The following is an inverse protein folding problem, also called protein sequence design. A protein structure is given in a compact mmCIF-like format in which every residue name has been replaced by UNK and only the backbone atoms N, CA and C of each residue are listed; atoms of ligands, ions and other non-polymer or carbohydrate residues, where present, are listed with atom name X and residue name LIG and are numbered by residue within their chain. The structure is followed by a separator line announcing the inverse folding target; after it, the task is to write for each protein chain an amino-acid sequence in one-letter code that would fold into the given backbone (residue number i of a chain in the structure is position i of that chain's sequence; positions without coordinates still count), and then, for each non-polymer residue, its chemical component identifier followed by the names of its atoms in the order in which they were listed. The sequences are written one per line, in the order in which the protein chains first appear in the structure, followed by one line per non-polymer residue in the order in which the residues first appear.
data_IF_457936952923
#
_entry.id   IF_457936952923
#
_cell.length_a   1.000
_cell.length_b   1.000
_cell.length_c   1.000
_cell.angle_alpha   90.00
_cell.angle_beta   90.00
_cell.angle_gamma   90.00
#
_symmetry.space_group_name_H-M   'P 1'
#
loop_
_entity.id
_entity.type
_entity.pdbx_description
1 polymer ?
#
# COMPACT_ATOMS: atom_id res chain seq x y z
N UNK A 1 17.92 8.62 26.66
CA UNK A 1 16.57 7.99 26.32
C UNK A 1 16.97 6.80 24.78
N UNK A 2 16.92 5.77 25.12
CA UNK A 2 17.17 5.03 23.86
C UNK A 2 16.06 4.45 22.80
N UNK A 3 16.52 5.67 21.66
CA UNK A 3 15.94 5.68 20.39
C UNK A 3 15.15 4.04 20.66
N UNK A 4 14.51 3.40 20.78
CA UNK A 4 13.70 1.74 20.03
C UNK A 4 13.94 1.98 19.02
N UNK A 5 14.85 1.05 18.17
CA UNK A 5 15.13 0.73 16.85
C UNK A 5 13.77 -0.40 16.31
N UNK A 6 12.80 0.38 16.96
CA UNK A 6 11.74 -0.49 16.20
C UNK A 6 11.74 0.20 14.72
N UNK A 7 11.52 -1.13 13.87
CA UNK A 7 10.85 -1.19 12.17
C UNK A 7 9.40 -0.54 11.90
N UNK A 8 9.25 0.55 12.41
CA UNK A 8 7.70 1.13 11.89
C UNK A 8 7.61 2.78 10.82
N UNK A 9 6.87 2.11 9.74
CA UNK A 9 6.50 3.14 8.71
C UNK A 9 4.77 2.98 8.65
N UNK A 10 4.37 4.55 8.64
CA UNK A 10 2.87 4.98 8.91
C UNK A 10 2.59 6.11 8.17
N UNK A 11 1.89 5.59 7.05
CA UNK A 11 1.11 7.37 6.47
C UNK A 11 0.14 8.36 7.92
N UNK A 12 0.07 7.45 8.82
CA UNK A 12 -0.88 8.68 9.76
C UNK A 12 -0.05 9.16 10.80
N UNK A 13 1.02 9.48 10.27
CA UNK A 13 1.88 10.37 11.79
C UNK A 13 1.98 12.03 11.30
N UNK A 14 0.91 12.38 10.51
CA UNK A 14 0.43 13.86 10.12
C UNK A 14 1.71 14.58 9.75
N UNK A 15 3.15 14.00 9.10
CA UNK A 15 4.09 14.62 8.72
C UNK A 15 3.37 14.53 7.51
N UNK A 16 3.86 16.12 7.03
CA UNK A 16 3.80 17.13 5.37
C UNK A 16 4.46 15.49 4.46
N UNK A 17 4.04 15.69 3.42
CA UNK A 17 4.32 14.25 2.17
C UNK A 17 4.98 15.02 1.15
N UNK A 18 6.26 15.25 0.57
CA UNK A 18 7.02 15.29 -0.81
C UNK A 18 6.44 14.01 -1.46
N UNK A 19 6.15 14.41 -2.81
CA UNK A 19 6.37 13.27 -3.82
C UNK A 19 7.15 14.21 -5.02
N UNK A 20 7.99 13.01 -5.30
CA UNK A 20 8.75 13.60 -6.49
C UNK A 20 8.85 12.37 -7.70
N UNK A 21 8.64 13.53 -8.76
CA UNK A 21 8.07 12.35 -9.74
C UNK A 21 8.92 13.08 -10.57
N UNK A 22 10.15 12.30 -11.37
CA UNK A 22 10.46 12.41 -12.21
C UNK A 22 10.16 11.63 -13.62
N UNK A 23 10.51 12.47 -14.79
CA UNK A 23 9.74 11.97 -16.07
C UNK A 23 11.13 12.32 -17.41
N UNK A 24 11.11 11.23 -17.83
CA UNK A 24 11.51 11.57 -19.56
C UNK A 24 10.56 11.84 -20.63
N UNK A 25 10.79 12.83 -21.12
CA UNK A 25 10.01 12.90 -22.14
C UNK A 25 10.52 12.16 -23.58
N UNK A 26 9.42 11.96 -24.37
CA UNK A 26 9.33 11.63 -25.94
C UNK A 26 10.10 12.72 -26.63
N UNK A 27 10.79 13.12 -27.08
CA UNK A 27 11.56 14.10 -28.06
C UNK A 27 10.21 14.63 -29.32
N UNK A 28 10.06 16.37 -28.99
CA UNK A 28 9.02 16.61 -29.83
C UNK A 28 8.46 17.32 -28.51
N UNK A 29 8.06 16.25 -27.66
CA UNK A 29 6.39 16.14 -26.89
C UNK A 29 6.73 17.36 -25.56
N UNK A 30 7.56 18.11 -25.79
CA UNK A 30 7.54 19.10 -24.63
C UNK A 30 6.51 19.90 -24.54
N UNK A 31 5.71 20.59 -25.51
CA UNK A 31 4.75 21.60 -25.20
C UNK A 31 4.02 20.81 -25.02
N UNK A 32 3.41 19.75 -25.92
CA UNK A 32 2.35 18.99 -25.46
C UNK A 32 2.28 18.46 -24.07
N UNK A 33 3.50 18.29 -23.27
CA UNK A 33 3.34 18.25 -21.91
C UNK A 33 3.21 18.97 -21.01
N UNK A 34 3.50 20.17 -21.33
CA UNK A 34 3.16 21.31 -20.78
C UNK A 34 2.21 22.16 -20.66
N UNK A 35 1.59 21.67 -21.78
CA UNK A 35 -0.01 22.29 -22.19
C UNK A 35 -0.77 21.55 -21.53
N UNK A 36 -0.55 20.06 -21.30
CA UNK A 36 -1.45 19.25 -20.51
C UNK A 36 -1.60 18.79 -18.89
N UNK A 37 0.17 19.40 -18.16
CA UNK A 37 0.45 19.63 -17.31
C UNK A 37 -0.44 21.25 -16.69
N UNK A 38 -0.67 22.13 -17.61
CA UNK A 38 -1.38 23.56 -17.25
C UNK A 38 -2.58 23.14 -16.63
N UNK A 39 -3.08 22.42 -17.74
CA UNK A 39 -4.74 21.75 -17.44
C UNK A 39 -4.77 21.34 -16.03
N UNK A 40 -3.82 20.31 -15.83
CA UNK A 40 -4.05 19.20 -14.59
C UNK A 40 -3.56 19.85 -13.07
N UNK A 41 -3.18 20.89 -13.25
CA UNK A 41 -1.79 21.50 -12.07
C UNK A 41 -3.56 22.32 -11.47
N UNK A 42 -4.50 22.72 -11.82
CA UNK A 42 -5.82 23.51 -11.48
C UNK A 42 -6.52 22.40 -10.77
N UNK A 43 -6.22 20.93 -11.30
CA UNK A 43 -7.02 20.22 -10.66
C UNK A 43 -6.77 19.53 -9.65
N UNK A 44 -5.69 19.61 -9.69
CA UNK A 44 -4.94 19.05 -8.49
C UNK A 44 -4.75 19.75 -7.30
N UNK A 45 -4.87 21.61 -7.67
CA UNK A 45 -4.91 22.43 -6.82
C UNK A 45 -5.87 22.53 -5.55
N UNK A 46 -7.24 21.96 -6.24
CA UNK A 46 -8.62 21.67 -5.98
C UNK A 46 -8.51 20.50 -4.78
N UNK A 47 -7.66 19.34 -4.65
CA UNK A 47 -7.70 18.42 -4.05
C UNK A 47 -7.30 18.66 -2.31
N UNK A 48 -7.84 17.77 -1.63
CA UNK A 48 -7.98 18.33 -0.46
C UNK A 48 -6.84 17.85 0.36
N UNK A 49 -5.71 18.35 0.77
CA UNK A 49 -4.54 18.32 1.29
C UNK A 49 -3.24 18.24 0.91
N UNK A 50 -4.04 19.08 -0.46
CA UNK A 50 -2.92 19.15 -1.56
C UNK A 50 -2.00 21.15 -0.80
N UNK A 51 -0.76 21.13 -0.95
CA UNK A 51 -0.06 22.22 -0.81
C UNK A 51 0.51 23.08 -1.89
N UNK A 52 1.13 22.31 -2.80
CA UNK A 52 1.89 23.11 -3.94
C UNK A 52 2.34 22.03 -5.03
N UNK A 53 3.00 22.28 -6.06
CA UNK A 53 3.31 21.74 -6.95
C UNK A 53 4.36 22.50 -8.13
N UNK A 54 5.39 21.91 -8.13
CA UNK A 54 6.54 22.91 -9.26
C UNK A 54 7.03 21.76 -10.18
N UNK A 55 6.72 22.38 -11.69
CA UNK A 55 7.39 21.66 -12.42
C UNK A 55 8.76 22.59 -12.71
N UNK A 56 9.67 21.47 -13.12
CA UNK A 56 11.09 21.64 -13.41
C UNK A 56 11.73 21.23 -14.64
N UNK A 57 12.15 21.71 -15.42
CA UNK A 57 13.15 21.10 -16.82
C UNK A 57 14.41 21.17 -16.44
N UNK A 58 14.98 20.21 -16.29
CA UNK A 58 16.51 19.95 -16.35
C UNK A 58 17.36 20.68 -17.35
N UNK A 59 18.42 21.46 -16.44
CA UNK A 59 19.17 22.77 -17.37
C UNK A 59 20.20 22.18 -18.16
N UNK A 60 20.81 20.34 -18.16
CA UNK A 60 21.77 19.53 -18.17
C UNK A 60 20.82 18.88 -19.75
N UNK A 61 19.83 18.81 -18.91
CA UNK A 61 18.96 17.47 -20.35
C UNK A 61 17.45 18.11 -20.32
N UNK A 62 17.02 18.43 -21.50
CA UNK A 62 15.71 18.94 -21.59
C UNK A 62 14.75 17.98 -21.90
N UNK A 63 14.83 16.75 -22.05
CA UNK A 63 14.63 16.00 -21.96
C UNK A 63 13.73 15.34 -20.96
N UNK A 64 14.51 15.44 -19.92
CA UNK A 64 14.21 15.46 -17.78
C UNK A 64 13.71 16.52 -17.65
N UNK A 65 11.91 16.24 -16.64
CA UNK A 65 11.37 16.82 -16.01
C UNK A 65 11.34 16.46 -14.55
N UNK A 66 10.96 17.00 -13.63
CA UNK A 66 10.53 17.27 -12.53
C UNK A 66 9.24 17.60 -12.21
N UNK A 67 8.38 16.48 -11.33
CA UNK A 67 7.30 17.35 -10.67
C UNK A 67 7.65 17.18 -9.28
N UNK A 68 7.95 18.53 -8.61
CA UNK A 68 7.49 18.31 -6.68
C UNK A 68 6.12 18.46 -6.02
N UNK A 69 5.74 17.96 -5.37
CA UNK A 69 4.16 18.01 -5.14
C UNK A 69 4.14 18.18 -3.46
N UNK A 70 3.39 18.93 -3.28
CA UNK A 70 3.55 18.74 -0.93
C UNK A 70 2.33 18.87 -1.04
N UNK A 71 1.94 17.91 0.37
CA UNK A 71 0.81 17.66 0.85
C UNK A 71 0.65 17.39 2.22
N UNK A 72 -0.34 17.87 2.78
CA UNK A 72 -0.43 18.02 4.99
C UNK A 72 -0.19 16.60 4.79
N UNK A 73 -0.58 15.59 4.39
CA UNK A 73 -0.41 14.38 4.93
C UNK A 73 0.14 13.30 3.79
N UNK A 74 0.00 11.96 3.90
CA UNK A 74 0.28 11.11 3.09
C UNK A 74 -1.57 10.43 2.33
N UNK A 75 -2.12 10.03 3.10
CA UNK A 75 -3.62 9.52 3.61
C UNK A 75 -4.39 10.41 2.49
N UNK A 76 -4.40 12.04 2.38
CA UNK A 76 -5.22 12.37 1.02
C UNK A 76 -4.43 12.33 -0.20
N UNK A 77 -3.06 12.58 -0.40
CA UNK A 77 -2.41 12.27 -1.99
C UNK A 77 -3.06 10.67 -2.46
N UNK A 78 -2.48 9.39 -1.06
CA UNK A 78 -3.00 8.24 -1.27
C UNK A 78 -4.34 8.40 -1.54
N UNK A 79 -5.30 8.57 -1.12
CA UNK A 79 -7.09 8.88 -1.91
C UNK A 79 -6.73 8.92 -3.44
N UNK A 80 -6.21 10.05 -3.32
CA UNK A 80 -5.92 10.72 -5.02
C UNK A 80 -5.32 9.84 -6.28
N UNK A 81 -3.72 9.85 -5.47
CA UNK A 81 -3.20 9.06 -6.75
C UNK A 81 -3.81 7.86 -7.47
N UNK A 82 -4.92 6.70 -6.36
CA UNK A 82 -5.43 5.81 -6.68
C UNK A 82 -6.79 5.65 -7.15
N UNK A 83 -7.44 7.35 -7.34
CA UNK A 83 -8.62 7.24 -7.46
C UNK A 83 -8.88 7.46 -9.30
N UNK A 84 -10.07 7.21 -9.52
CA UNK A 84 -10.26 7.04 -11.67
C UNK A 84 -10.32 8.46 -11.66
N UNK A 85 -11.23 9.97 -11.05
CA UNK A 85 -10.49 10.88 -11.44
C UNK A 85 -9.02 11.18 -11.58
N UNK A 86 -7.83 10.79 -10.59
CA UNK A 86 -6.11 10.88 -11.03
C UNK A 86 -6.05 9.81 -12.76
N UNK A 87 -6.66 8.62 -12.35
CA UNK A 87 -6.81 8.18 -13.85
C UNK A 87 -7.09 9.03 -15.26
N UNK A 88 -7.77 10.30 -15.13
CA UNK A 88 -8.35 10.60 -16.64
C UNK A 88 -7.95 11.69 -16.59
N UNK A 89 -7.62 12.07 -15.56
CA UNK A 89 -7.09 13.99 -15.33
C UNK A 89 -4.95 13.76 -15.52
N UNK A 90 -4.52 12.69 -15.45
CA UNK A 90 -2.99 12.41 -15.88
C UNK A 90 -3.27 11.73 -17.40
N UNK A 91 -4.22 10.95 -17.92
CA UNK A 91 -4.53 10.71 -19.27
C UNK A 91 -3.34 10.99 -20.15
N UNK A 92 -3.36 12.97 -20.19
CA UNK A 92 -2.87 13.20 -21.64
C UNK A 92 -1.37 13.35 -21.43
N UNK A 93 -0.97 13.30 -20.45
CA UNK A 93 0.56 13.40 -19.73
C UNK A 93 1.23 12.40 -19.96
N UNK A 94 0.73 11.17 -19.59
CA UNK A 94 1.02 10.13 -20.30
C UNK A 94 1.85 9.45 -21.55
N UNK A 95 0.74 9.83 -22.64
CA UNK A 95 1.23 9.99 -23.91
C UNK A 95 2.89 11.00 -24.18
N UNK A 96 3.30 11.82 -23.43
CA UNK A 96 4.38 12.34 -23.56
C UNK A 96 5.27 11.95 -22.64
N UNK A 97 5.41 11.22 -22.16
CA UNK A 97 6.26 10.16 -20.75
C UNK A 97 6.81 9.30 -21.64
N UNK A 98 8.14 8.95 -21.65
CA UNK A 98 8.81 7.55 -22.11
C UNK A 98 9.14 6.64 -20.70
N UNK A 99 9.14 7.27 -19.92
CA UNK A 99 9.98 6.70 -18.85
C UNK A 99 9.08 8.03 -17.34
N UNK A 100 9.05 7.27 -15.85
CA UNK A 100 8.58 7.87 -15.02
C UNK A 100 8.65 6.42 -13.81
N UNK A 101 8.89 7.86 -12.47
CA UNK A 101 9.62 7.63 -11.42
C UNK A 101 9.00 8.40 -10.38
N UNK A 102 8.54 7.90 -9.88
CA UNK A 102 7.85 8.54 -8.41
C UNK A 102 8.18 7.89 -7.26
N UNK A 103 8.88 8.69 -6.13
CA UNK A 103 9.12 8.75 -5.01
C UNK A 103 8.13 9.53 -3.55
N UNK A 104 8.43 9.53 -2.55
CA UNK A 104 7.68 9.66 -1.53
C UNK A 104 8.56 9.80 -0.51
N UNK A 105 8.16 11.00 0.36
CA UNK A 105 9.66 11.63 1.38
C UNK A 105 8.63 11.91 2.32
N UNK A 106 8.61 11.87 3.29
CA UNK A 106 8.33 12.74 5.00
C UNK A 106 9.19 14.01 5.26
N UNK A 107 8.73 14.96 4.92
CA UNK A 107 9.27 16.19 5.16
C UNK A 107 9.54 16.41 6.69
N UNK A 108 11.12 15.86 7.08
CA UNK A 108 12.25 16.16 8.25
C UNK A 108 12.50 17.57 9.30
N UNK A 109 12.63 18.56 8.20
CA UNK A 109 13.44 19.79 8.19
C UNK A 109 13.11 20.62 7.22
N UNK A 110 13.07 22.32 7.13
CA UNK A 110 12.49 22.97 6.28
C UNK A 110 13.48 24.07 6.48
N UNK A 111 14.37 24.77 5.81
CA UNK A 111 14.57 25.85 5.63
C UNK A 111 14.29 26.98 5.01
N UNK A 112 13.51 27.90 5.40
CA UNK A 112 12.76 29.12 4.96
C UNK A 112 11.49 29.30 5.13
N UNK A 113 11.15 30.51 4.93
CA UNK A 113 9.83 31.24 4.96
C UNK A 113 9.99 32.69 6.25
N UNK A 114 9.69 33.36 5.11
CA UNK A 114 10.22 34.76 5.89
C UNK A 114 9.46 35.04 6.93
N UNK A 115 9.22 33.87 8.10
CA UNK A 115 8.62 34.83 9.40
C UNK A 115 10.64 34.13 10.22
N UNK A 116 10.50 35.10 11.33
CA UNK A 116 11.80 35.36 11.89
C UNK A 116 12.12 33.65 13.00
N UNK A 117 13.05 33.03 13.22
CA UNK A 117 13.32 32.23 14.03
C UNK A 117 13.25 32.68 15.40
N UNK A 118 11.91 32.56 16.00
CA UNK A 118 11.96 32.27 17.23
C UNK A 118 11.76 30.52 17.36
N UNK A 119 12.63 30.26 18.33
CA UNK A 119 13.46 29.39 18.85
C UNK A 119 12.15 28.13 19.28
N UNK A 120 11.03 28.25 19.26
CA UNK A 120 10.04 27.55 20.25
C UNK A 120 8.71 27.02 19.55
N UNK A 121 8.74 27.41 18.25
CA UNK A 121 7.77 26.46 17.01
C UNK A 121 8.13 25.46 16.81
N UNK A 122 8.59 24.68 16.70
CA UNK A 122 8.84 23.23 16.25
C UNK A 122 7.15 23.53 15.38
N UNK A 123 7.24 23.23 13.95
CA UNK A 123 5.88 23.48 13.34
C UNK A 123 5.37 22.09 13.74
N UNK A 124 4.20 21.97 14.15
CA UNK A 124 3.56 20.84 14.63
C UNK A 124 3.07 19.88 12.98
N UNK A 125 4.09 20.32 11.99
CA UNK A 125 3.71 19.20 10.82
C UNK A 125 4.34 18.88 10.53
N UNK A 126 5.93 18.79 11.22
CA UNK A 126 7.17 18.25 10.31
C UNK A 126 7.55 17.44 11.15
N UNK A 127 8.07 15.97 10.74
CA UNK A 127 8.43 14.65 11.11
C UNK A 127 9.06 14.87 12.55
N UNK A 128 8.77 15.00 13.59
CA UNK A 128 9.50 14.95 14.97
C UNK A 128 11.24 14.32 15.41
N UNK A 129 10.65 12.91 15.12
CA UNK A 129 11.81 11.82 14.67
C UNK A 129 12.14 11.19 13.24
N UNK A 130 13.26 10.63 13.42
CA UNK A 130 14.27 9.77 12.60
C UNK A 130 13.82 8.60 12.81
N UNK A 131 13.00 8.04 11.58
CA UNK A 131 12.65 6.66 11.47
C UNK A 131 13.88 5.88 11.02
N UNK A 132 14.17 4.88 11.78
CA UNK A 132 14.54 3.46 10.96
C UNK A 132 13.51 2.47 10.33
N UNK A 133 13.91 2.44 8.94
CA UNK A 133 13.42 1.83 8.16
C UNK A 133 14.41 0.06 7.96
N UNK A 134 13.44 -0.95 7.04
CA UNK A 134 13.98 -1.90 6.68
C UNK A 134 15.01 -2.32 5.71
N UNK A 135 14.57 -0.84 4.75
CA UNK A 135 14.67 -0.80 3.83
C UNK A 135 13.60 -1.43 2.73
N UNK A 136 12.86 -1.89 3.31
CA UNK A 136 11.98 -2.82 2.43
C UNK A 136 10.60 -2.24 2.26
N UNK A 137 10.32 -2.11 0.83
CA UNK A 137 9.14 -1.17 0.21
C UNK A 137 7.97 -2.57 0.07
N UNK A 138 6.68 -1.92 0.90
CA UNK A 138 5.90 -3.35 0.46
C UNK A 138 4.62 -2.49 0.08
N UNK A 139 3.92 -3.35 -0.80
CA UNK A 139 3.00 -2.92 -1.78
C UNK A 139 1.93 -4.20 -1.76
N UNK A 140 0.82 -4.05 -2.10
CA UNK A 140 -0.30 -5.17 -2.73
C UNK A 140 -0.92 -4.67 -3.84
N UNK A 141 -1.12 -5.43 -4.44
CA UNK A 141 -2.58 -5.41 -5.70
C UNK A 141 -3.84 -6.03 -5.14
N UNK A 142 -4.63 -5.56 -5.43
CA UNK A 142 -6.10 -6.45 -5.57
C UNK A 142 -7.11 -6.52 -6.64
N UNK A 143 -7.55 -7.19 -7.12
CA UNK A 143 -8.41 -7.59 -8.16
C UNK A 143 -10.08 -8.71 -7.54
N UNK A 144 -10.66 -8.32 -8.58
CA UNK A 144 -11.86 -9.42 -8.22
C UNK A 144 -11.89 -10.49 -9.64
N UNK A 145 -11.92 -11.80 -9.44
CA UNK A 145 -12.46 -12.65 -10.37
C UNK A 145 -13.77 -13.16 -10.65
N UNK A 146 -14.55 -13.30 -11.57
CA UNK A 146 -15.70 -13.98 -11.95
C UNK A 146 -16.27 -14.68 -10.51
N UNK A 147 -17.63 -14.91 -10.19
CA UNK A 147 -18.01 -15.33 -9.40
C UNK A 147 -17.88 -17.04 -9.86
N UNK A 148 -17.27 -18.05 -9.33
CA UNK A 148 -17.41 -19.48 -9.54
C UNK A 148 -16.35 -19.97 -10.27
N UNK A 149 -15.19 -18.64 -10.36
CA UNK A 149 -13.66 -19.27 -11.26
C UNK A 149 -12.81 -19.59 -9.22
N UNK A 150 -13.26 -19.19 -8.51
CA UNK A 150 -12.40 -18.95 -7.38
C UNK A 150 -11.44 -20.17 -7.25
N UNK A 151 -11.10 -21.36 -7.34
CA UNK A 151 -10.53 -22.45 -7.47
C UNK A 151 -9.82 -22.86 -7.86
N UNK A 152 -10.30 -22.31 -9.39
CA UNK A 152 -9.62 -22.10 -10.65
C UNK A 152 -8.21 -21.16 -10.69
N UNK A 153 -8.94 -20.55 -10.08
CA UNK A 153 -7.88 -19.31 -9.81
C UNK A 153 -6.52 -19.16 -8.92
N UNK A 154 -7.35 -20.11 -7.65
CA UNK A 154 -6.23 -20.31 -6.63
C UNK A 154 -5.42 -21.43 -6.91
N UNK A 155 -5.80 -22.45 -7.52
CA UNK A 155 -4.81 -23.10 -9.17
C UNK A 155 -3.83 -22.85 -10.20
N UNK A 156 -4.02 -21.77 -10.18
CA UNK A 156 -3.39 -20.96 -11.69
C UNK A 156 -2.07 -20.36 -10.79
N UNK A 157 -2.31 -19.50 -9.47
CA UNK A 157 -2.10 -18.48 -8.81
C UNK A 157 -0.93 -19.81 -7.76
N UNK A 158 -1.54 -20.75 -7.18
CA UNK A 158 -0.54 -21.80 -6.16
C UNK A 158 0.62 -22.03 -7.32
N UNK A 159 0.07 -22.67 -8.85
CA UNK A 159 0.92 -23.89 -9.23
C UNK A 159 2.23 -22.91 -10.03
N UNK A 160 2.72 -21.85 -10.51
CA UNK A 160 3.42 -21.16 -11.08
C UNK A 160 4.63 -21.07 -10.52
N UNK A 161 5.88 -21.23 -11.45
CA UNK A 161 7.54 -20.84 -10.69
C UNK A 161 7.81 -19.61 -10.36
N UNK A 162 8.61 -19.63 -9.12
CA UNK A 162 8.50 -18.22 -8.32
C UNK A 162 9.51 -17.55 -9.39
N UNK A 163 9.06 -15.60 -9.94
CA UNK A 163 10.17 -15.58 -10.75
C UNK A 163 11.52 -15.04 -9.70
N UNK A 164 12.40 -14.62 -10.50
CA UNK A 164 14.04 -14.56 -10.24
C UNK A 164 13.81 -13.25 -9.57
N UNK A 165 14.23 -13.27 -7.96
CA UNK A 165 14.06 -12.88 -7.36
C UNK A 165 14.86 -10.90 -7.21
N UNK A 166 16.33 -11.64 -8.10
CA UNK A 166 17.45 -10.32 -7.91
C UNK A 166 16.82 -9.67 -9.20
N UNK A 167 16.81 -8.14 -9.26
CA UNK A 167 16.98 -7.46 -10.31
C UNK A 167 17.62 -7.16 -10.94
N UNK A 168 19.22 -6.18 -9.97
CA UNK A 168 19.83 -5.65 -10.17
C UNK A 168 20.92 -5.60 -9.03
N UNK A 169 21.54 -4.96 -8.83
CA UNK A 169 22.76 -4.66 -7.55
C UNK A 169 22.11 -4.22 -6.44
N UNK A 170 21.18 -3.48 -6.63
CA UNK A 170 19.84 -2.86 -5.43
C UNK A 170 18.78 -3.30 -5.12
N UNK A 171 18.22 -3.75 -6.05
CA UNK A 171 16.77 -4.21 -5.98
C UNK A 171 16.66 -5.46 -5.95
N UNK A 172 15.73 -6.43 -4.86
CA UNK A 172 15.42 -7.37 -4.91
C UNK A 172 13.82 -7.89 -4.55
N UNK A 173 13.15 -8.65 -5.17
CA UNK A 173 12.16 -9.29 -4.38
C UNK A 173 12.45 -10.36 -3.45
N UNK A 174 11.82 -9.80 -2.26
CA UNK A 174 11.80 -10.33 -0.73
C UNK A 174 10.79 -11.07 -0.82
N UNK A 175 9.80 -11.44 -0.73
CA UNK A 175 8.34 -12.10 -0.49
C UNK A 175 6.90 -11.78 -1.30
N UNK A 176 6.86 -12.69 -1.82
CA UNK A 176 5.40 -12.51 -2.46
C UNK A 176 4.33 -13.62 -1.63
N UNK A 177 3.32 -13.26 -1.22
CA UNK A 177 2.15 -13.47 -0.78
C UNK A 177 0.69 -13.41 -1.48
N UNK A 178 -0.07 -14.24 -1.24
CA UNK A 178 -1.46 -14.47 -2.44
C UNK A 178 -2.49 -15.03 -1.07
N UNK A 179 -3.15 -14.50 -1.28
CA UNK A 179 -4.43 -14.38 -0.67
C UNK A 179 -5.68 -14.23 -1.29
N UNK A 180 -7.04 -15.14 -0.92
CA UNK A 180 -8.28 -14.86 -1.35
C UNK A 180 -9.24 -15.03 -0.73
N UNK A 181 -10.32 -14.24 -0.60
CA UNK A 181 -11.22 -13.56 0.19
C UNK A 181 -12.64 -13.74 -0.69
N UNK A 182 -13.66 -14.94 -0.70
CA UNK A 182 -14.35 -14.92 -1.61
C UNK A 182 -13.43 -15.29 -3.31
N UNK A 183 -14.17 -14.21 -3.84
CA UNK A 183 -13.70 -13.98 -5.66
C UNK A 183 -12.59 -12.70 -5.64
N UNK A 184 -12.16 -12.15 -4.14
CA UNK A 184 -11.09 -11.17 -4.27
C UNK A 184 -9.97 -11.72 -3.92
N UNK A 185 -8.86 -11.92 -4.80
CA UNK A 185 -7.04 -11.74 -4.87
C UNK A 185 -7.08 -10.81 -4.15
N UNK A 186 -5.94 -10.67 -2.96
CA UNK A 186 -4.82 -9.95 -2.79
C UNK A 186 -3.46 -10.81 -3.37
N UNK A 187 -2.71 -9.93 -3.48
CA UNK A 187 -1.03 -10.01 -3.53
C UNK A 187 -0.46 -9.12 -3.30
N UNK A 188 0.57 -9.08 -2.08
CA UNK A 188 1.19 -8.81 -1.10
C UNK A 188 2.36 -9.14 -1.78
N UNK A 189 3.50 -7.87 -1.63
CA UNK A 189 4.75 -7.99 -2.41
C UNK A 189 5.61 -7.35 -1.49
N UNK A 190 6.78 -7.84 -0.95
CA UNK A 190 7.89 -7.10 0.00
C UNK A 190 8.86 -7.05 -1.28
N UNK A 191 10.16 -6.01 -1.53
CA UNK A 191 10.94 -5.19 -2.27
C UNK A 191 12.13 -4.76 -1.46
N UNK A 192 13.08 -5.09 -1.81
CA UNK A 192 14.00 -4.19 -0.79
C UNK A 192 14.76 -3.74 -2.39
N UNK A 193 14.88 -2.36 -2.05
CA UNK A 193 15.44 -1.32 -3.38
C UNK A 193 14.02 -0.60 -4.16
N UNK A 194 14.62 -0.55 -5.10
CA UNK A 194 13.33 0.30 -5.89
C UNK A 194 11.56 -0.78 -6.50
N UNK A 195 10.52 -0.46 -5.71
CA UNK A 195 9.42 -1.22 -6.00
C UNK A 195 9.46 -1.15 -7.47
N UNK A 196 9.17 -0.53 -8.07
CA UNK A 196 8.83 0.13 -9.25
C UNK A 196 9.45 -1.04 -10.50
N UNK A 197 10.83 -0.17 -10.45
CA UNK A 197 11.63 -1.54 -11.11
C UNK A 197 11.70 -2.89 -10.78
N UNK A 198 11.28 -3.31 -9.32
CA UNK A 198 11.23 -4.81 -9.27
C UNK A 198 9.70 -5.36 -10.12
N UNK A 199 9.01 -4.92 -9.77
CA UNK A 199 7.36 -4.95 -10.79
C UNK A 199 7.75 -5.40 -11.95
N UNK A 200 8.13 -3.70 -12.86
CA UNK A 200 8.03 -3.70 -14.02
C UNK A 200 9.56 -5.29 -14.50
N UNK A 201 10.50 -5.34 -13.86
CA UNK A 201 11.32 -6.60 -14.24
C UNK A 201 10.28 -7.66 -13.73
N UNK A 202 9.81 -8.25 -12.75
CA UNK A 202 9.25 -9.65 -12.39
C UNK A 202 7.74 -9.62 -14.11
N UNK A 203 7.14 -8.77 -13.72
CA UNK A 203 6.07 -8.77 -15.01
C UNK A 203 6.69 -9.14 -16.48
N UNK A 204 7.95 -9.37 -16.62
CA UNK A 204 8.32 -9.49 -18.12
C UNK A 204 9.23 -10.69 -17.83
N UNK A 205 9.60 -11.52 -17.08
CA UNK A 205 9.45 -12.65 -16.95
C UNK A 205 8.40 -13.77 -17.39
N UNK A 206 8.64 -14.83 -18.20
CA UNK A 206 8.03 -15.97 -18.61
C UNK A 206 6.79 -16.40 -17.73
N UNK A 207 7.65 -16.62 -16.33
CA UNK A 207 6.33 -17.24 -15.78
C UNK A 207 5.09 -16.68 -15.02
N UNK A 208 5.62 -15.79 -15.11
CA UNK A 208 4.93 -14.48 -14.74
C UNK A 208 3.85 -14.03 -15.49
N UNK A 209 4.09 -14.11 -17.20
CA UNK A 209 3.47 -13.87 -18.07
C UNK A 209 1.85 -14.96 -18.56
N UNK A 210 2.59 -16.35 -18.13
CA UNK A 210 2.24 -17.37 -18.85
C UNK A 210 1.06 -17.34 -17.36
N UNK A 211 1.33 -16.69 -16.03
CA UNK A 211 -0.01 -16.63 -15.17
C UNK A 211 -0.76 -15.54 -15.32
N UNK A 212 -0.31 -14.29 -16.04
CA UNK A 212 -1.11 -13.61 -15.91
C UNK A 212 -2.24 -13.53 -17.24
N UNK A 213 -1.28 -14.33 -18.20
CA UNK A 213 -2.32 -14.70 -19.21
C UNK A 213 -3.13 -15.46 -18.84
N UNK A 214 -2.99 -17.27 -18.09
CA UNK A 214 -4.37 -17.64 -17.91
C UNK A 214 -5.40 -16.85 -16.38
N UNK A 215 -4.71 -16.18 -16.39
CA UNK A 215 -5.98 -15.49 -15.47
C UNK A 215 -6.95 -14.56 -16.55
N UNK A 216 -6.76 -14.46 -17.02
CA UNK A 216 -7.34 -13.32 -18.13
C UNK A 216 -8.96 -13.64 -18.37
N UNK A 217 -8.93 -14.95 -18.19
CA UNK A 217 -10.53 -15.16 -18.82
C UNK A 217 -11.66 -15.04 -17.48
N UNK A 218 -10.97 -15.43 -16.21
CA UNK A 218 -11.43 -15.10 -14.98
C UNK A 218 -11.19 -13.94 -14.23
N UNK A 219 -10.68 -12.86 -14.88
CA UNK A 219 -11.10 -11.56 -14.63
C UNK A 219 -12.84 -10.68 -14.46
N UNK A 220 -12.85 -10.14 -13.23
CA UNK A 220 -14.27 -9.40 -13.69
C UNK A 220 -13.93 -8.13 -14.42
N UNK A 221 -12.64 -7.41 -14.24
CA UNK A 221 -12.43 -6.64 -15.63
C UNK A 221 -11.25 -7.10 -16.23
N UNK A 222 -11.24 -7.19 -17.87
CA UNK A 222 -10.62 -7.30 -18.61
C UNK A 222 -9.38 -6.44 -18.46
N UNK A 223 -8.37 -6.75 -19.15
CA UNK A 223 -6.81 -6.04 -18.91
C UNK A 223 -6.10 -6.65 -20.02
N UNK A 224 -5.22 -5.64 -20.11
CA UNK A 224 -4.11 -6.09 -21.83
C UNK A 224 -2.63 -5.44 -21.03
N UNK A 225 -2.04 -6.55 -20.12
CA UNK A 225 -0.65 -6.13 -20.08
C UNK A 225 0.24 -6.44 -21.19
N UNK A 226 -0.17 -6.21 -22.01
CA UNK A 226 1.12 -6.14 -23.13
C UNK A 226 0.70 -4.72 -23.73
N UNK A 227 -0.18 -3.28 -23.06
CA UNK A 227 -0.42 -2.76 -24.00
C UNK A 227 -0.23 -1.37 -22.28
N UNK A 228 0.88 -0.86 -22.38
CA UNK A 228 1.70 0.30 -21.58
C UNK A 228 0.26 0.91 -20.78
N UNK A 229 -0.95 1.55 -21.67
CA UNK A 229 -1.60 2.24 -21.24
C UNK A 229 -2.95 1.12 -20.30
N UNK A 230 -3.12 0.08 -20.90
CA UNK A 230 -4.03 -0.68 -20.14
C UNK A 230 -3.58 -1.35 -18.98
N UNK A 231 -2.13 -1.53 -19.09
CA UNK A 231 -1.28 -1.94 -18.08
C UNK A 231 -1.18 -0.79 -16.62
N UNK A 232 -0.96 0.24 -17.36
CA UNK A 232 -1.08 1.64 -16.31
C UNK A 232 -2.56 1.41 -15.24
N UNK A 233 -3.47 1.35 -16.00
CA UNK A 233 -4.63 1.81 -15.29
C UNK A 233 -5.02 0.54 -14.55
N UNK A 234 -4.87 -0.85 -15.29
CA UNK A 234 -5.30 -1.79 -14.19
C UNK A 234 -3.87 -1.34 -13.01
N UNK A 235 -3.00 -1.30 -12.85
CA UNK A 235 -1.96 -1.21 -11.98
C UNK A 235 -2.51 -0.18 -11.01
N UNK A 236 -2.96 1.28 -11.25
CA UNK A 236 -3.33 2.43 -11.01
C UNK A 236 -4.53 1.54 -10.04
N UNK A 237 -5.88 1.18 -10.43
CA UNK A 237 -6.91 0.39 -10.19
C UNK A 237 -6.65 -0.73 -8.66
N UNK A 238 -5.82 -1.39 -9.01
CA UNK A 238 -5.49 -2.80 -8.29
C UNK A 238 -4.44 -2.39 -7.46
N UNK A 239 -3.71 -1.21 -7.36
CA UNK A 239 -2.79 -0.52 -6.37
C UNK A 239 -3.91 -0.50 -5.12
N UNK A 240 -3.38 -1.78 -3.95
CA UNK A 240 -3.62 -1.18 -2.47
C UNK A 240 -2.34 -1.13 -1.60
N UNK A 241 -1.83 0.07 -1.54
CA UNK A 241 -0.70 0.39 -0.84
C UNK A 241 -0.62 0.55 1.05
N UNK A 242 0.67 -0.18 1.07
CA UNK A 242 0.46 -0.07 2.69
C UNK A 242 0.92 1.49 3.15
N UNK A 243 -0.65 1.33 4.01
CA UNK A 243 -0.34 2.47 4.56
C UNK A 243 -0.09 2.54 6.68
N UNK A 244 0.22 1.30 7.17
CA UNK A 244 1.18 1.24 8.15
C UNK A 244 2.11 -0.10 7.76
N UNK A 245 3.23 -0.37 8.29
CA UNK A 245 3.94 -1.41 9.08
C UNK A 245 4.61 -1.53 10.31
N UNK A 246 4.66 -1.97 10.84
CA UNK A 246 5.60 -2.08 11.68
C UNK A 246 5.83 -3.73 12.25
N UNK A 247 7.01 -3.86 13.27
CA UNK A 247 7.78 -5.14 13.76
C UNK A 247 7.78 -5.08 15.50
N UNK A 248 7.41 -6.08 15.95
CA UNK A 248 7.98 -6.06 16.90
C UNK A 248 9.22 -5.64 17.94
N UNK A 249 9.99 -5.32 18.59
CA UNK A 249 11.15 -4.91 18.96
C UNK A 249 11.72 -5.74 19.86
N UNK A 250 11.75 -7.34 19.26
CA UNK A 250 12.16 -8.69 19.90
C UNK A 250 12.53 -9.68 18.80
N UNK A 251 13.57 -10.14 18.86
CA UNK A 251 13.81 -11.45 18.16
C UNK A 251 12.44 -12.16 17.42
N UNK A 252 12.86 -11.89 16.29
CA UNK A 252 11.86 -13.06 15.79
C UNK A 252 11.63 -14.46 15.97
N UNK A 253 10.47 -14.91 16.17
CA UNK A 253 9.81 -16.11 17.21
C UNK A 253 10.26 -17.19 15.67
N UNK A 254 10.36 -18.98 16.40
CA UNK A 254 10.85 -19.55 15.30
C UNK A 254 8.92 -19.54 15.00
N UNK A 255 8.63 -19.97 14.25
CA UNK A 255 6.88 -21.06 13.66
C UNK A 255 6.56 -19.94 12.97
N UNK A 256 6.92 -18.41 12.76
CA UNK A 256 6.26 -17.47 12.29
C UNK A 256 4.97 -17.97 11.13
N UNK A 257 3.71 -17.78 11.24
CA UNK A 257 3.06 -17.78 9.67
C UNK A 257 1.99 -16.53 9.43
N UNK A 258 2.24 -16.55 8.43
CA UNK A 258 1.12 -14.61 7.44
C UNK A 258 0.03 -15.09 7.44
N UNK A 259 -0.55 -14.53 7.79
CA UNK A 259 -2.03 -14.28 7.73
C UNK A 259 -2.82 -13.00 6.95
N UNK A 260 -3.63 -13.34 6.27
CA UNK A 260 -4.43 -11.64 5.41
C UNK A 260 -5.55 -11.86 6.06
N UNK A 261 -6.12 -10.82 6.84
CA UNK A 261 -7.32 -10.28 7.41
C UNK A 261 -8.18 -9.21 6.55
N UNK A 262 -9.47 -9.56 5.91
CA UNK A 262 -9.98 -8.54 5.38
C UNK A 262 -10.81 -7.90 5.87
N UNK A 263 -10.63 -6.54 5.91
CA UNK A 263 -12.13 -5.83 6.58
C UNK A 263 -12.84 -5.03 5.58
N UNK A 264 -13.95 -5.18 5.00
CA UNK A 264 -14.37 -4.08 4.41
C UNK A 264 -14.92 -2.57 5.48
N UNK A 265 -15.01 -1.70 4.89
CA UNK A 265 -15.26 -0.90 6.06
C UNK A 265 -17.16 -0.04 5.35
N UNK A 266 -17.57 0.59 5.85
CA UNK A 266 -18.54 1.25 5.48
C UNK A 266 -18.46 2.26 4.62
N UNK A 267 -18.59 2.75 4.01
CA UNK A 267 -18.58 3.82 2.63
C UNK A 267 -18.10 4.62 3.22
N UNK A 268 -16.70 5.17 2.37
CA UNK A 268 -15.94 6.62 2.97
C UNK A 268 -15.16 6.02 4.59
N UNK A 269 -15.26 5.07 4.84
CA UNK A 269 -14.88 5.19 6.39
C UNK A 269 -13.61 4.22 6.17
N UNK A 270 -12.98 3.69 5.29
CA UNK A 270 -12.06 2.75 4.62
C UNK A 270 -10.83 3.39 5.73
N UNK A 271 -10.26 4.61 5.21
CA UNK A 271 -9.29 5.23 6.04
C UNK A 271 -9.48 5.83 7.58
N UNK A 272 -10.40 5.52 8.38
CA UNK A 272 -10.66 5.50 9.40
C UNK A 272 -10.57 4.23 10.02
N UNK A 273 -11.19 3.23 9.79
CA UNK A 273 -10.71 1.64 10.22
C UNK A 273 -8.94 1.17 9.64
N UNK A 274 -8.35 1.60 8.85
CA UNK A 274 -6.97 1.30 8.46
C UNK A 274 -6.29 2.33 9.72
N UNK A 275 -6.68 3.51 9.92
CA UNK A 275 -5.94 4.28 10.84
C UNK A 275 -6.19 3.24 12.46
N UNK A 276 -7.25 2.85 12.99
CA UNK A 276 -7.75 1.94 13.79
C UNK A 276 -6.93 1.14 14.27
N UNK A 277 -6.81 -0.03 12.75
CA UNK A 277 -5.92 -1.29 12.74
C UNK A 277 -3.89 -0.77 12.43
N UNK A 278 -3.74 0.47 12.43
CA UNK A 278 -2.27 1.00 12.63
C UNK A 278 -1.90 1.35 14.11
N UNK A 279 -3.25 1.65 14.86
CA UNK A 279 -2.87 2.16 16.21
C UNK A 279 -2.92 1.31 16.80
N UNK A 280 -4.05 -0.16 16.80
CA UNK A 280 -3.45 -1.62 17.51
C UNK A 280 -2.36 -2.08 17.40
N UNK A 281 -1.87 -2.40 15.95
CA UNK A 281 -0.68 -2.59 15.48
C UNK A 281 0.69 -2.50 16.83
N UNK A 282 0.76 -1.08 16.51
CA UNK A 282 1.52 -0.16 16.67
C UNK A 282 2.03 -0.28 18.64
N UNK A 283 0.61 -0.83 18.81
CA UNK A 283 0.33 -1.56 20.74
C UNK A 283 0.93 -2.38 20.20
N UNK A 284 0.24 -3.45 20.01
CA UNK A 284 1.00 -4.84 19.51
C UNK A 284 2.36 -4.96 19.39
N UNK A 285 2.79 -4.44 18.75
CA UNK A 285 4.35 -4.40 18.69
C UNK A 285 5.22 -4.24 20.21
N UNK A 286 4.30 -3.42 21.28
CA UNK A 286 5.15 -2.92 22.03
C UNK A 286 4.76 -4.22 23.33
N UNK A 287 3.93 -4.62 22.61
CA UNK A 287 3.40 -5.77 23.89
C UNK A 287 4.30 -6.95 24.11
N UNK A 288 5.26 -7.36 25.24
CA UNK A 288 6.56 -8.49 24.97
C UNK A 288 5.48 -10.02 24.41
N UNK A 289 4.45 -10.18 25.04
CA UNK A 289 3.62 -10.93 25.19
C UNK A 289 2.44 -11.34 24.01
N UNK A 290 2.30 -10.38 22.89
CA UNK A 290 0.96 -10.26 21.83
C UNK A 290 1.79 -11.21 20.67
N UNK A 291 0.74 -11.76 20.64
CA UNK A 291 1.57 -13.15 19.38
C UNK A 291 1.15 -12.58 17.94
N UNK A 292 0.75 -11.37 17.91
CA UNK A 292 1.37 -10.62 16.64
C UNK A 292 2.86 -9.84 16.76
N UNK A 293 3.62 -10.68 15.74
CA UNK A 293 5.10 -10.31 15.34
C UNK A 293 5.11 -9.00 14.97
N UNK A 294 4.79 -9.42 13.53
CA UNK A 294 4.80 -8.04 12.56
C UNK A 294 3.54 -7.72 12.44
N UNK A 295 2.78 -6.70 11.54
CA UNK A 295 1.81 -6.11 10.65
C UNK A 295 1.83 -5.15 9.79
N UNK A 296 1.45 -4.90 8.49
CA UNK A 296 1.19 -4.72 7.61
C UNK A 296 -0.54 -4.03 7.26
N UNK A 297 -0.54 -2.99 7.09
CA UNK A 297 -1.77 -2.52 6.84
C UNK A 297 -1.92 -1.90 5.69
N UNK A 298 -2.91 -2.89 4.91
CA UNK A 298 -3.16 -1.53 3.04
C UNK A 298 -4.12 -1.37 3.09
N UNK A 299 -4.81 -0.16 2.63
CA UNK A 299 -5.52 0.49 2.21
C UNK A 299 -5.88 0.86 0.83
N UNK A 300 -6.79 0.98 0.23
CA UNK A 300 -7.98 1.76 -0.83
C UNK A 300 -9.38 1.87 -0.85
N UNK A 301 -10.17 3.17 -0.87
CA UNK A 301 -11.07 3.27 -0.52
C UNK A 301 -11.90 2.55 0.62
N UNK A 302 -12.56 2.01 0.52
CA UNK A 302 -13.56 0.61 1.85
C UNK A 302 -12.49 -0.43 1.87
N UNK A 303 -11.56 -0.70 1.16
CA UNK A 303 -10.75 -1.97 1.08
C UNK A 303 -9.56 -1.92 2.78
N UNK A 304 -9.88 -2.20 3.35
CA UNK A 304 -8.75 -2.88 4.60
C UNK A 304 -8.35 -3.86 4.17
N UNK A 305 -7.13 -4.23 4.25
CA UNK A 305 -6.34 -5.82 4.42
C UNK A 305 -5.20 -5.43 5.50
N UNK A 306 -5.13 -6.20 6.51
CA UNK A 306 -4.31 -6.36 7.40
C UNK A 306 -3.48 -7.85 7.46
N UNK A 307 -2.44 -7.87 6.65
CA UNK A 307 -1.19 -8.68 7.00
C UNK A 307 -0.54 -8.77 8.46
N UNK A 308 -0.51 -9.84 8.93
CA UNK A 308 0.01 -10.50 10.22
C UNK A 308 0.76 -11.78 10.03
N UNK A 309 1.58 -11.49 10.83
CA UNK A 309 2.92 -12.17 11.21
C UNK A 309 3.14 -12.45 12.33
N UNK A 310 2.05 -14.16 12.94
CA UNK A 310 1.92 -14.47 14.30
C UNK A 310 2.33 -16.01 14.50
N UNK A 311 2.67 -16.11 15.62
CA UNK A 311 2.88 -17.56 16.15
C UNK A 311 1.88 -18.33 16.31
N UNK A 312 1.40 -19.65 15.68
CA UNK A 312 0.77 -20.11 15.63
C UNK A 312 -0.47 -20.11 14.79
N UNK A 313 -1.82 -20.68 15.29
CA UNK A 313 -2.54 -20.38 14.37
C UNK A 313 -3.71 -18.65 15.04
N UNK A 314 -4.62 -18.23 14.28
CA UNK A 314 -5.18 -16.68 14.77
C UNK A 314 -6.20 -16.67 15.18
N UNK A 315 -6.79 -17.67 16.18
CA UNK A 315 -7.93 -18.25 16.63
C UNK A 315 -7.06 -18.86 17.91
N UNK A 316 -6.21 -18.45 18.02
CA UNK A 316 -5.76 -18.56 19.85
C UNK A 316 -5.67 -17.48 20.29
N UNK A 317 -5.82 -16.31 19.74
CA UNK A 317 -6.14 -14.99 20.75
C UNK A 317 -6.80 -14.31 19.65
N UNK A 318 -7.89 -14.71 19.18
CA UNK A 318 -8.95 -13.88 18.28
C UNK A 318 -8.89 -11.81 18.57
N UNK A 319 -8.61 -11.95 19.64
CA UNK A 319 -8.88 -10.28 20.33
C UNK A 319 -7.88 -9.84 19.63
N UNK A 320 -6.15 -10.25 20.06
CA UNK A 320 -4.95 -9.83 19.60
C UNK A 320 -5.15 -9.90 17.84
N UNK A 321 -5.30 -10.89 17.13
CA UNK A 321 -5.21 -11.37 15.75
C UNK A 321 -6.09 -10.21 15.41
N UNK A 322 -7.21 -9.69 15.53
CA UNK A 322 -8.18 -8.94 15.28
C UNK A 322 -8.08 -7.61 15.34
N UNK A 323 -7.23 -7.40 16.05
CA UNK A 323 -6.43 -6.09 16.51
C UNK A 323 -7.38 -5.45 17.18
N UNK A 324 -8.52 -6.10 18.01
CA UNK A 324 -9.25 -5.70 18.84
C UNK A 324 -8.73 -5.14 20.63
N UNK A 325 -8.02 -5.17 20.78
CA UNK A 325 -6.62 -5.19 22.64
C UNK A 325 -7.36 -3.73 23.05
N UNK A 326 -7.93 -3.78 23.92
CA UNK A 326 -8.11 -2.66 24.76
C UNK A 326 -9.86 -2.20 24.99
N UNK A 327 -10.22 -1.13 25.72
CA UNK A 327 -11.35 -0.45 25.69
C UNK A 327 -11.88 -0.36 24.95
N UNK A 328 -13.67 -0.57 24.42
CA UNK A 328 -14.25 0.46 23.17
C UNK A 328 -13.91 -0.32 21.75
N UNK A 329 -12.52 -0.89 21.80
CA UNK A 329 -11.86 -1.24 20.04
C UNK A 329 -13.11 -2.03 19.65
N UNK A 330 -13.64 -3.24 20.08
CA UNK A 330 -14.70 -3.87 19.26
C UNK A 330 -15.89 -2.58 18.97
N UNK A 331 -16.06 -2.09 19.62
CA UNK A 331 -17.64 -0.71 19.22
C UNK A 331 -16.57 0.13 18.39
N UNK A 332 -15.59 0.63 18.04
CA UNK A 332 -14.79 1.31 17.27
C UNK A 332 -14.92 0.83 15.99
N UNK A 333 -14.54 -0.83 15.50
CA UNK A 333 -14.44 -1.33 14.89
C UNK A 333 -16.06 -1.47 14.46
N UNK A 334 -16.84 -1.93 15.22
CA UNK A 334 -18.35 -2.59 14.63
C UNK A 334 -18.67 -0.58 13.82
N UNK A 335 -18.12 0.37 14.19
CA UNK A 335 -19.14 1.59 13.66
C UNK A 335 -18.17 1.60 12.45
N UNK A 336 -16.93 0.95 12.19
CA UNK A 336 -16.16 1.27 10.42
C UNK A 336 -16.50 0.45 10.05
N UNK A 337 -16.74 -1.20 10.01
CA UNK A 337 -16.40 -2.15 9.72
C UNK A 337 -18.05 -2.48 8.77
N UNK A 338 -18.22 -2.64 7.84
CA UNK A 338 -19.26 -3.33 6.98
C UNK A 338 -19.52 -4.72 7.44
N UNK A 339 -20.04 -5.33 8.38
CA UNK A 339 -20.31 -6.56 8.99
C UNK A 339 -21.46 -7.10 7.56
N UNK A 340 -22.21 -6.59 7.70
CA UNK A 340 -23.00 -7.16 6.05
C UNK A 340 -22.12 -7.99 5.40
N UNK A 341 -21.46 -7.17 4.71
CA UNK A 341 -20.20 -7.02 3.36
C UNK A 341 -19.52 -9.03 3.31
N UNK A 342 -19.07 -9.00 5.22
CA UNK A 342 -18.22 -10.29 5.52
C UNK A 342 -19.40 -11.25 5.87
N UNK A 343 -20.50 -10.92 6.34
CA UNK A 343 -22.00 -11.72 6.80
C UNK A 343 -21.61 -11.58 8.95
N UNK A 344 -20.87 -10.70 8.90
CA UNK A 344 -21.21 -10.45 10.38
C UNK A 344 -21.57 -9.52 10.82
N UNK A 345 -23.31 -9.59 11.23
CA UNK A 345 -24.39 -8.79 12.00
C UNK A 345 -24.66 -9.11 13.59
N UNK A 346 -24.34 -8.16 14.45
CA UNK A 346 -24.64 -7.56 15.60
C UNK A 346 -23.54 -7.12 16.35
N UNK A 347 -23.39 -6.87 17.45
CA UNK A 347 -22.36 -6.41 18.24
C UNK A 347 -21.01 -7.14 18.76
N UNK A 348 -19.67 -6.90 18.06
CA UNK A 348 -18.77 -7.31 18.29
C UNK A 348 -18.18 -7.22 19.90
N UNK A 349 -19.01 -7.00 21.02
CA UNK A 349 -18.38 -7.60 22.07
C UNK A 349 -18.89 -8.60 22.85
N UNK A 350 -19.23 -9.61 21.95
CA UNK A 350 -19.12 -11.36 22.33
C UNK A 350 -18.18 -11.92 21.68
N UNK A 351 -17.84 -12.94 22.36
CA UNK A 351 -16.50 -13.88 22.15
C UNK A 351 -17.08 -14.33 21.10
N UNK A 352 -18.13 -15.14 20.43
CA UNK A 352 -19.08 -15.64 19.70
C UNK A 352 -19.05 -14.86 18.29
N UNK A 353 -19.15 -13.41 18.35
CA UNK A 353 -18.94 -12.54 17.24
C UNK A 353 -17.84 -12.11 17.06
N UNK A 354 -17.09 -12.01 17.66
CA UNK A 354 -15.31 -11.91 17.28
C UNK A 354 -15.10 -13.11 17.08
N UNK A 355 -15.16 -14.57 17.09
CA UNK A 355 -14.82 -15.70 16.20
C UNK A 355 -15.27 -15.77 15.18
N UNK A 356 -16.65 -15.38 15.11
CA UNK A 356 -17.65 -15.29 13.87
C UNK A 356 -16.69 -14.34 13.10
N UNK A 357 -16.24 -13.47 13.15
CA UNK A 357 -15.53 -11.91 12.62
C UNK A 357 -14.31 -12.73 12.05
N UNK A 358 -13.57 -13.38 13.14
CA UNK A 358 -12.43 -13.68 12.17
C UNK A 358 -12.28 -14.99 11.63
N UNK A 359 -13.89 -15.83 11.37
CA UNK A 359 -13.20 -16.38 10.28
C UNK A 359 -14.11 -16.07 9.21
N UNK A 360 -14.58 -15.15 9.25
CA UNK A 360 -15.19 -14.49 8.11
C UNK A 360 -14.19 -13.21 7.65
N UNK A 361 -13.60 -12.79 8.51
CA UNK A 361 -12.32 -11.73 8.05
C UNK A 361 -10.83 -12.42 7.62
N UNK A 362 -10.64 -13.38 7.63
CA UNK A 362 -9.57 -14.89 7.80
C UNK A 362 -9.72 -14.68 5.89
N UNK A 363 -8.56 -14.64 5.34
CA UNK A 363 -8.30 -15.01 3.73
C UNK A 363 -7.68 -16.11 3.57
N UNK A 364 -7.92 -16.97 2.59
CA UNK A 364 -7.25 -18.23 2.45
C UNK A 364 -5.90 -18.00 1.81
N UNK A 365 -5.04 -18.58 2.45
CA UNK A 365 -3.78 -18.80 1.75
C UNK A 365 -3.44 -19.61 0.13
N UNK A 366 -2.93 -18.51 -0.47
CA UNK A 366 -2.56 -19.43 -1.55
C UNK A 366 -1.27 -19.93 -1.55
N UNK A 367 -0.19 -19.00 -1.72
CA UNK A 367 0.64 -18.70 -2.08
C UNK A 367 1.91 -18.19 -0.81
N UNK A 368 2.35 -18.40 -0.53
CA UNK A 368 3.27 -17.40 0.19
C UNK A 368 5.12 -17.56 0.08
N UNK A 369 5.66 -17.70 -0.56
CA UNK A 369 6.84 -17.08 -0.84
C UNK A 369 8.63 -16.50 -0.26
N UNK A 370 9.07 -16.57 -0.01
CA UNK A 370 10.37 -15.67 0.39
C UNK A 370 11.62 -16.63 -0.54
N UNK A 371 12.22 -15.34 -1.11
CA UNK A 371 13.55 -15.47 -1.74
C UNK A 371 14.28 -16.35 -0.55
N UNK A 372 15.02 -17.07 -1.36
CA UNK A 372 15.51 -18.67 -0.82
C UNK A 372 16.85 -18.01 -0.06
N UNK A 373 17.57 -16.96 -0.54
CA UNK A 373 18.86 -16.31 0.21
C UNK A 373 18.20 -14.94 1.07
N UNK A 374 17.27 -15.43 2.28
CA UNK A 374 16.89 -14.21 3.04
C UNK A 374 17.50 -14.33 4.31
#
# INVERSE_FOLDING_TARGET
MTVSARVSQSAFDGSRLRVILLLDLYEGAQQQFLEAYELMRKQVAAVPGHISDQLCQSIENPSQWLITSEWESAPPFLAWVNSEDHVEVVKPMHSCVRDTRSTRYSILRETGGGRPLTADAAPAELQAAVRVGDGVARHALTFTVKPGSESKVAEILAGYDSPRAQVDETTRLRRTSLFMHGNRVVRAVEVEGDLLTALRHVARQPEVRAVEEALNPYLEQERDLTDPESARVFFTRAALPAVHHVVADRPAPAGLRRHALYYPAKEGRGMELARLLAEQDATAAGEPDNPVYGSTVFHRDDIVVRLVDITGDVDLDPIASLGLKGPRKAEELERLLDGAAIGVEGSLTTDRNINRLLSHADMLPVTDRTSADS
#
